data_IF_960540661189
#
_entry.id   IF_960540661189
#
_cell.length_a   1.000
_cell.length_b   1.000
_cell.length_c   1.000
_cell.angle_alpha   90.00
_cell.angle_beta   90.00
_cell.angle_gamma   90.00
#
_symmetry.space_group_name_H-M   'P 1'
#
loop_
_entity.id
_entity.type
_entity.pdbx_description
1 polymer ?
#
# COMPACT_ATOMS: atom_id res chain seq x y z
N UNK A 1 -23.64 16.01 -10.76
CA UNK A 1 -23.74 14.59 -11.64
C UNK A 1 -22.84 13.89 -10.46
N UNK A 2 -23.69 12.88 -9.87
CA UNK A 2 -22.18 11.61 -9.73
C UNK A 2 -21.45 11.02 -10.68
N UNK A 3 -19.82 11.08 -10.90
CA UNK A 3 -19.27 10.66 -11.68
C UNK A 3 -19.34 9.22 -11.64
N UNK A 4 -19.51 8.27 -12.03
CA UNK A 4 -20.04 6.59 -12.04
C UNK A 4 -18.29 6.49 -12.65
N UNK A 5 -18.41 4.91 -11.74
CA UNK A 5 -16.71 4.19 -12.78
C UNK A 5 -17.11 4.58 -14.10
N UNK A 6 -15.96 4.76 -14.49
CA UNK A 6 -15.55 5.07 -16.39
C UNK A 6 -16.16 3.32 -16.54
N UNK A 7 -16.35 3.38 -17.38
CA UNK A 7 -16.92 1.86 -18.36
C UNK A 7 -15.86 2.07 -19.69
N UNK A 8 -15.13 0.88 -19.89
CA UNK A 8 -14.34 0.38 -21.16
C UNK A 8 -14.43 -0.69 -21.93
N UNK A 9 -14.78 -0.33 -23.45
CA UNK A 9 -14.61 -1.50 -24.22
C UNK A 9 -13.92 -3.07 -24.34
N UNK A 10 -14.69 -3.98 -23.53
CA UNK A 10 -13.47 -5.25 -23.57
C UNK A 10 -14.45 -5.90 -24.37
N UNK A 11 -13.07 -6.74 -25.44
CA UNK A 11 -13.65 -8.03 -25.72
C UNK A 11 -13.41 -9.10 -25.27
N UNK A 12 -14.22 -10.29 -24.74
CA UNK A 12 -13.43 -11.27 -24.52
C UNK A 12 -13.11 -12.34 -25.58
N UNK A 13 -11.79 -13.54 -25.28
CA UNK A 13 -11.67 -14.63 -26.48
C UNK A 13 -12.90 -15.00 -26.44
N UNK A 14 -13.19 -14.85 -28.45
CA UNK A 14 -13.97 -15.78 -28.82
C UNK A 14 -16.02 -15.51 -29.11
N UNK A 15 -15.93 -13.93 -28.57
CA UNK A 15 -16.60 -12.91 -28.85
C UNK A 15 -16.55 -11.87 -29.79
N UNK A 16 -17.70 -11.83 -30.77
CA UNK A 16 -17.60 -11.04 -31.46
C UNK A 16 -17.86 -9.47 -31.68
N UNK A 17 -18.94 -8.99 -30.14
CA UNK A 17 -19.03 -7.92 -29.45
C UNK A 17 -18.05 -7.88 -28.41
N UNK A 18 -17.78 -6.35 -28.41
CA UNK A 18 -17.48 -5.67 -27.08
C UNK A 18 -18.41 -5.22 -25.95
N UNK A 19 -17.99 -6.35 -24.60
CA UNK A 19 -18.75 -5.35 -23.63
C UNK A 19 -18.16 -4.82 -22.73
N UNK A 20 -18.86 -3.28 -22.51
CA UNK A 20 -18.97 -2.12 -21.65
C UNK A 20 -18.53 -3.16 -20.15
N UNK A 21 -17.42 -2.74 -19.45
CA UNK A 21 -16.96 -3.44 -18.41
C UNK A 21 -16.59 -2.06 -17.52
N UNK A 22 -16.74 -2.17 -15.74
CA UNK A 22 -15.86 -1.16 -15.10
C UNK A 22 -14.18 -1.54 -15.18
N UNK A 23 -14.09 0.14 -15.33
CA UNK A 23 -12.54 0.62 -15.80
C UNK A 23 -11.21 -0.91 -14.58
N UNK A 24 -12.03 -0.42 -13.37
CA UNK A 24 -11.31 -1.41 -12.01
C UNK A 24 -11.46 -2.71 -12.37
N UNK A 25 -12.78 -3.43 -12.69
CA UNK A 25 -13.03 -4.69 -13.39
C UNK A 25 -11.56 -4.88 -14.18
N UNK A 26 -11.83 -4.17 -15.06
CA UNK A 26 -10.50 -4.42 -16.31
C UNK A 26 -9.18 -4.30 -15.77
N UNK A 27 -8.70 -3.34 -15.30
CA UNK A 27 -7.30 -3.70 -14.44
C UNK A 27 -6.83 -4.26 -13.35
N UNK A 28 -8.19 -4.91 -13.12
CA UNK A 28 -7.82 -5.86 -11.97
C UNK A 28 -7.29 -7.61 -13.07
N UNK A 29 -7.95 -7.52 -13.68
CA UNK A 29 -7.63 -8.66 -14.62
C UNK A 29 -6.15 -8.58 -14.91
N UNK A 30 -5.74 -7.00 -15.47
CA UNK A 30 -3.87 -7.07 -15.80
C UNK A 30 -3.63 -6.86 -14.12
N UNK A 31 -4.13 -7.52 -13.05
CA UNK A 31 -3.17 -7.32 -12.05
C UNK A 31 -2.84 -6.16 -11.31
N UNK A 32 -3.79 -5.06 -11.83
CA UNK A 32 -3.11 -3.99 -10.96
C UNK A 32 -4.46 -3.39 -10.24
N UNK A 33 -4.14 -3.29 -8.87
CA UNK A 33 -4.84 -3.08 -7.67
C UNK A 33 -4.56 -1.91 -7.33
N UNK A 34 -5.78 -1.03 -6.31
CA UNK A 34 -5.67 0.24 -6.16
C UNK A 34 -5.81 0.39 -4.82
N UNK A 35 -5.04 1.05 -4.18
CA UNK A 35 -5.50 1.39 -2.57
C UNK A 35 -5.68 3.13 -2.39
N UNK A 36 -6.56 3.55 -2.87
CA UNK A 36 -7.12 5.06 -3.26
C UNK A 36 -7.50 5.96 -2.06
N UNK A 37 -7.92 5.41 -0.80
CA UNK A 37 -8.69 5.84 -0.04
C UNK A 37 -7.81 5.61 1.54
N UNK A 38 -8.72 5.55 2.36
CA UNK A 38 -8.14 5.46 4.07
C UNK A 38 -8.53 3.86 3.91
N UNK A 39 -7.74 3.65 4.90
CA UNK A 39 -7.47 1.84 4.98
C UNK A 39 -8.62 1.81 6.16
N UNK A 40 -9.55 1.29 5.54
CA UNK A 40 -10.54 0.32 6.47
C UNK A 40 -10.64 -1.01 6.05
N UNK A 41 -11.95 -1.42 7.07
CA UNK A 41 -11.83 -3.29 6.98
C UNK A 41 -12.51 -3.07 5.56
N UNK A 42 -13.34 -2.41 4.89
CA UNK A 42 -14.04 -2.60 3.35
C UNK A 42 -12.79 -2.44 2.17
N UNK A 43 -12.03 -2.04 1.84
CA UNK A 43 -11.19 -2.06 1.09
C UNK A 43 -9.73 -3.10 1.84
N UNK A 44 -9.85 -3.21 2.78
CA UNK A 44 -8.84 -4.29 3.43
C UNK A 44 -9.40 -5.38 2.85
N UNK A 45 -10.71 -6.01 3.21
CA UNK A 45 -11.51 -7.05 2.59
C UNK A 45 -11.17 -7.39 0.62
N UNK A 46 -11.49 -6.11 0.55
CA UNK A 46 -11.37 -6.25 -1.09
C UNK A 46 -10.05 -6.60 -2.11
N UNK A 47 -8.80 -6.06 -0.99
CA UNK A 47 -7.93 -5.74 -1.18
C UNK A 47 -7.16 -7.67 -1.12
N UNK A 48 -7.74 -7.76 -0.20
CA UNK A 48 -6.97 -9.11 0.62
C UNK A 48 -7.95 -10.34 -0.46
N UNK A 49 -9.07 -10.02 -0.79
CA UNK A 49 -9.71 -11.27 -1.73
C UNK A 49 -9.25 -10.99 -3.13
N UNK A 50 -8.78 -9.81 -3.56
CA UNK A 50 -8.23 -9.63 -5.02
C UNK A 50 -7.23 -10.45 -5.22
N UNK A 51 -6.34 -10.22 -4.20
CA UNK A 51 -5.02 -10.44 -3.87
C UNK A 51 -5.17 -12.37 -3.70
N UNK A 52 -5.38 -12.91 -3.46
CA UNK A 52 -5.78 -14.56 -3.13
C UNK A 52 -6.52 -15.18 -4.08
N UNK A 53 -7.49 -13.84 -4.57
CA UNK A 53 -8.33 -14.54 -6.00
C UNK A 53 -7.66 -14.95 -7.44
N UNK A 54 -6.21 -13.91 -7.42
CA UNK A 54 -5.35 -13.71 -8.32
C UNK A 54 -4.26 -14.46 -8.64
N UNK A 55 -4.07 -14.63 -7.28
CA UNK A 55 -2.46 -15.84 -6.72
C UNK A 55 -3.16 -17.30 -6.99
N UNK A 56 -4.31 -17.55 -7.02
CA UNK A 56 -5.14 -18.61 -7.43
C UNK A 56 -5.33 -19.24 -8.70
N UNK A 57 -5.52 -17.72 -9.44
CA UNK A 57 -5.73 -17.81 -10.61
C UNK A 57 -4.73 -18.11 -11.30
N UNK A 58 -3.66 -17.73 -11.19
CA UNK A 58 -2.03 -17.62 -11.69
C UNK A 58 -0.93 -17.39 -10.72
N UNK A 59 -0.33 -18.17 -10.30
CA UNK A 59 0.66 -18.18 -9.23
C UNK A 59 2.47 -17.40 -9.94
N UNK A 60 2.40 -17.22 -10.89
CA UNK A 60 3.65 -17.21 -11.68
C UNK A 60 3.48 -15.25 -12.14
N UNK A 61 2.50 -14.82 -11.82
CA UNK A 61 2.76 -13.42 -12.32
C UNK A 61 2.24 -12.52 -11.30
N UNK A 62 3.02 -11.55 -11.25
CA UNK A 62 3.00 -10.80 -10.58
C UNK A 62 1.65 -9.67 -10.41
N UNK A 63 1.65 -9.03 -8.77
CA UNK A 63 0.80 -8.29 -8.45
C UNK A 63 1.19 -6.67 -8.27
N UNK A 64 0.62 -5.68 -9.12
CA UNK A 64 0.73 -4.25 -8.59
C UNK A 64 -0.07 -3.80 -7.79
N UNK A 65 0.04 -3.07 -6.52
CA UNK A 65 -0.45 -2.16 -5.59
C UNK A 65 -0.26 -0.85 -5.43
N UNK A 66 -1.20 -0.36 -6.26
CA UNK A 66 -1.42 1.69 -6.47
C UNK A 66 -1.41 1.83 -5.25
N UNK A 67 -0.23 3.00 -4.47
CA UNK A 67 -1.41 3.47 -3.08
C UNK A 67 -0.84 5.26 -3.48
N UNK A 68 -2.39 5.52 -3.21
CA UNK A 68 -2.64 7.04 -2.22
C UNK A 68 -3.47 7.15 -1.63
N UNK A 69 -2.82 6.88 -0.52
CA UNK A 69 -3.39 6.62 0.84
C UNK A 69 -3.06 7.48 1.97
N UNK A 70 -4.05 8.09 2.93
CA UNK A 70 -3.47 8.78 4.46
C UNK A 70 -3.19 7.62 5.45
N UNK A 71 -3.39 6.61 4.79
CA UNK A 71 -3.43 5.93 6.34
C UNK A 71 -4.80 5.58 6.76
N UNK A 72 -4.69 4.79 8.01
CA UNK A 72 -6.20 4.58 8.37
C UNK A 72 -5.94 3.34 9.39
N UNK A 73 -6.66 2.47 9.77
CA UNK A 73 -6.82 1.74 10.89
C UNK A 73 -5.33 0.25 10.82
N UNK A 74 -5.07 0.19 11.84
CA UNK A 74 -4.03 -0.70 11.68
C UNK A 74 -4.20 -1.92 11.49
N UNK A 75 -5.39 -2.60 12.38
CA UNK A 75 -5.85 -4.04 11.92
C UNK A 75 -5.84 -4.37 10.39
N UNK A 76 -7.01 -3.72 10.10
CA UNK A 76 -7.03 -3.70 8.39
C UNK A 76 -5.95 -3.73 7.44
N UNK A 77 -5.29 -2.64 7.91
CA UNK A 77 -3.69 -2.42 7.38
C UNK A 77 -2.62 -3.80 7.28
N UNK A 78 -2.86 -4.20 8.62
CA UNK A 78 -1.81 -5.71 8.57
C UNK A 78 -2.41 -6.80 8.11
N UNK A 79 -3.87 -6.84 8.01
CA UNK A 79 -4.28 -7.81 6.92
C UNK A 79 -3.96 -7.46 5.54
N UNK A 80 -3.87 -6.93 5.34
CA UNK A 80 -3.25 -6.30 3.67
C UNK A 80 -1.74 -6.71 3.96
N UNK A 81 -1.16 -6.40 4.59
CA UNK A 81 0.43 -6.62 4.41
C UNK A 81 1.04 -8.21 4.63
N UNK A 82 0.16 -8.37 5.44
CA UNK A 82 0.55 -9.95 5.95
C UNK A 82 -0.27 -11.52 4.97
N UNK A 83 -1.22 -10.59 4.17
CA UNK A 83 -1.78 -11.37 3.03
C UNK A 83 -0.77 -10.86 1.52
N UNK A 84 0.04 -9.98 1.47
CA UNK A 84 0.91 -9.23 0.49
C UNK A 84 1.84 -10.38 0.79
N UNK A 85 2.34 -10.58 2.21
CA UNK A 85 3.73 -11.87 2.33
C UNK A 85 3.34 -12.96 2.14
N UNK A 86 1.67 -13.61 2.05
CA UNK A 86 1.25 -14.71 2.25
C UNK A 86 1.30 -15.42 0.36
N UNK A 87 1.07 -14.64 -0.11
CA UNK A 87 0.37 -14.95 -1.68
C UNK A 87 1.55 -15.18 -2.48
N UNK A 88 1.59 -16.29 -3.43
CA UNK A 88 2.61 -17.03 -3.80
C UNK A 88 4.01 -15.50 -5.20
N UNK A 89 2.50 -14.89 -5.99
CA UNK A 89 3.43 -13.99 -6.97
C UNK A 89 3.69 -12.77 -6.08
N UNK A 90 5.01 -11.99 -6.27
CA UNK A 90 5.18 -10.61 -5.85
C UNK A 90 4.49 -9.91 -6.16
N UNK A 91 3.99 -9.40 -5.06
CA UNK A 91 3.61 -7.97 -5.11
C UNK A 91 4.72 -6.57 -5.59
N UNK A 92 4.28 -6.26 -6.57
CA UNK A 92 4.99 -4.49 -6.21
C UNK A 92 3.67 -3.62 -5.75
N UNK A 93 4.93 -2.45 -5.19
CA UNK A 93 4.03 -1.84 -4.65
C UNK A 93 4.73 -0.04 -5.10
N UNK A 94 3.71 0.57 -5.66
CA UNK A 94 3.94 2.07 -6.02
C UNK A 94 3.43 3.23 -5.28
N UNK A 95 3.71 3.54 -5.20
CA UNK A 95 3.41 5.09 -4.24
C UNK A 95 2.71 6.07 -5.09
N UNK A 96 2.11 6.90 -5.41
CA UNK A 96 1.05 7.63 -6.14
C UNK A 96 0.65 8.63 -5.03
N UNK A 97 1.12 10.02 -5.40
CA UNK A 97 0.81 11.13 -4.32
C UNK A 97 0.75 10.94 -2.80
N UNK A 98 0.24 10.49 -2.58
CA UNK A 98 0.99 9.79 -0.81
C UNK A 98 0.86 8.69 -0.23
N UNK A 99 1.53 8.15 0.71
CA UNK A 99 1.19 6.43 1.17
C UNK A 99 1.70 7.87 2.88
N UNK A 100 0.66 7.42 3.85
CA UNK A 100 0.68 8.27 5.15
C UNK A 100 0.45 6.91 5.91
N UNK A 101 1.40 6.46 7.14
CA UNK A 101 0.62 5.77 8.11
C UNK A 101 0.65 4.45 7.59
N UNK A 102 -0.72 3.82 8.18
CA UNK A 102 -0.95 2.59 7.23
C UNK A 102 -0.45 2.49 6.07
N UNK A 103 -0.66 3.67 5.31
CA UNK A 103 -0.22 3.52 3.75
C UNK A 103 1.10 2.93 2.96
N UNK A 104 2.35 4.07 4.41
CA UNK A 104 3.74 3.65 4.17
C UNK A 104 3.77 2.35 4.63
N UNK A 105 3.24 1.58 5.57
CA UNK A 105 3.41 0.68 6.07
C UNK A 105 3.13 -0.44 5.43
N UNK A 106 1.94 -0.28 4.16
CA UNK A 106 1.55 -1.19 3.05
C UNK A 106 2.27 -0.89 2.06
N UNK A 107 3.17 0.43 1.28
CA UNK A 107 3.83 0.78 0.73
C UNK A 107 5.50 -0.42 1.30
N UNK A 108 5.79 -0.32 1.89
CA UNK A 108 7.23 -1.03 2.73
C UNK A 108 7.16 -2.50 2.41
N UNK A 109 5.65 -3.59 2.91
CA UNK A 109 5.44 -4.06 2.81
C UNK A 109 4.95 -5.08 1.05
N UNK A 110 5.69 -4.87 0.09
CA UNK A 110 6.01 -4.62 -1.30
C UNK A 110 7.35 -6.10 -1.58
N UNK A 111 7.53 -6.64 -2.29
CA UNK A 111 8.72 -7.29 -2.51
C UNK A 111 9.83 -6.46 -2.91
N UNK A 112 11.17 -7.19 -2.27
CA UNK A 112 12.44 -5.79 -1.99
C UNK A 112 12.71 -6.19 -3.51
N UNK A 113 13.26 -4.94 -3.80
CA UNK A 113 13.41 -4.70 -5.43
C UNK A 113 12.41 -3.82 -5.99
N UNK A 114 10.75 -4.29 -5.50
CA UNK A 114 10.10 -3.94 -6.47
C UNK A 114 9.14 -2.88 -5.95
N UNK A 115 9.77 -2.17 -4.66
CA UNK A 115 8.75 -1.11 -4.35
C UNK A 115 9.37 0.20 -4.97
N UNK A 116 8.40 0.96 -5.63
CA UNK A 116 8.73 1.88 -6.16
C UNK A 116 7.73 3.52 -5.72
N UNK A 117 8.08 4.48 -6.01
CA UNK A 117 7.79 5.57 -5.51
C UNK A 117 7.80 6.99 -6.96
N UNK A 118 6.34 7.19 -7.16
CA UNK A 118 6.41 8.04 -7.78
C UNK A 118 7.55 9.78 -7.75
N UNK A 119 7.83 10.60 -8.76
CA UNK A 119 8.98 11.72 -8.45
C UNK A 119 8.82 12.33 -7.42
N UNK A 120 6.96 12.76 -7.43
CA UNK A 120 6.38 14.23 -6.17
C UNK A 120 6.02 12.98 -5.68
N UNK A 121 5.77 11.58 -5.15
CA UNK A 121 5.43 11.24 -4.17
C UNK A 121 5.34 11.59 -2.82
N UNK A 122 4.92 11.70 -1.67
CA UNK A 122 5.13 11.61 -0.10
C UNK A 122 4.95 10.61 0.32
N UNK A 123 5.68 10.48 1.30
CA UNK A 123 5.65 9.04 2.33
C UNK A 123 5.49 9.73 3.43
N UNK A 124 5.04 9.32 4.65
CA UNK A 124 5.14 9.69 6.19
C UNK A 124 4.42 8.44 7.21
N UNK A 125 5.84 8.18 7.76
CA UNK A 125 6.20 7.42 8.86
C UNK A 125 5.45 8.09 10.15
N UNK A 126 4.80 7.31 11.12
CA UNK A 126 4.46 7.84 12.72
C UNK A 126 4.10 6.59 13.38
N UNK A 127 3.75 6.46 14.88
CA UNK A 127 3.02 5.64 15.62
C UNK A 127 1.71 5.38 15.23
N UNK A 128 1.27 4.63 15.59
CA UNK A 128 0.15 3.96 15.71
C UNK A 128 -0.78 4.76 16.60
N UNK A 129 -1.79 6.07 16.16
CA UNK A 129 -2.67 6.65 17.02
C UNK A 129 -3.83 5.85 17.97
N UNK A 130 -4.42 6.05 18.76
CA UNK A 130 -5.57 5.55 19.22
C UNK A 130 -6.38 6.34 19.74
N UNK A 131 -7.78 6.71 19.46
CA UNK A 131 -8.63 7.01 19.50
C UNK A 131 -9.62 6.93 20.97
N UNK A 132 -8.89 7.95 21.61
CA UNK A 132 -9.52 7.26 23.44
C UNK A 132 -11.07 7.54 23.59
N UNK A 133 -11.64 6.01 23.14
CA UNK A 133 -13.41 6.18 23.96
C UNK A 133 -13.33 5.81 25.53
N UNK A 134 -14.11 6.77 26.07
CA UNK A 134 -14.42 6.48 27.32
C UNK A 134 -15.23 5.24 27.78
N UNK A 135 -13.26 4.57 28.49
CA UNK A 135 -13.51 3.43 28.81
C UNK A 135 -13.67 2.66 30.46
N UNK A 136 -13.54 2.31 30.54
CA UNK A 136 -13.33 1.40 32.37
C UNK A 136 -11.76 1.37 32.58
N UNK A 137 -11.45 2.13 33.81
CA UNK A 137 -9.74 1.99 33.90
C UNK A 137 -9.05 0.80 33.35
N UNK A 138 -9.80 -0.30 33.55
CA UNK A 138 -9.06 -1.79 33.54
C UNK A 138 -8.96 -1.79 31.78
N UNK A 139 -9.87 -1.69 31.06
CA UNK A 139 -10.39 -1.97 29.99
C UNK A 139 -9.46 -0.87 28.85
N UNK A 140 -8.23 0.54 29.40
CA UNK A 140 -7.79 1.53 28.86
C UNK A 140 -6.42 0.35 29.11
N UNK A 141 -6.14 0.26 30.29
CA UNK A 141 -4.80 -0.44 30.21
C UNK A 141 -4.45 -1.74 29.41
N UNK A 142 -5.62 -2.67 29.20
CA UNK A 142 -5.26 -3.62 27.96
C UNK A 142 -5.44 -2.78 27.27
N UNK A 143 -6.05 -2.03 26.76
CA UNK A 143 -6.32 -1.27 25.05
C UNK A 143 -4.47 -0.74 24.98
N UNK A 144 -4.21 0.11 26.08
CA UNK A 144 -2.85 0.59 25.75
C UNK A 144 -1.64 -0.39 26.06
N UNK A 145 -1.32 -1.36 26.62
CA UNK A 145 -0.39 -2.66 26.41
C UNK A 145 -0.94 -3.07 24.71
N UNK A 146 -2.45 -3.58 23.94
CA UNK A 146 -2.10 -4.25 22.68
C UNK A 146 -1.43 -2.68 21.94
N UNK A 147 -1.86 -1.49 22.08
CA UNK A 147 -1.29 -0.44 21.12
C UNK A 147 0.30 -0.74 21.20
N UNK A 148 0.66 -0.74 22.22
CA UNK A 148 2.26 -0.85 22.63
C UNK A 148 3.05 -2.31 21.79
N UNK A 149 2.01 -3.21 21.97
CA UNK A 149 2.27 -4.71 21.00
C UNK A 149 2.54 -4.36 19.85
N UNK A 150 1.17 -3.61 18.68
CA UNK A 150 1.31 -3.30 17.29
C UNK A 150 2.02 -2.32 17.16
N UNK A 151 2.57 -1.25 18.20
CA UNK A 151 3.59 -0.27 17.52
C UNK A 151 5.00 -1.16 17.40
N UNK A 152 5.32 -2.39 18.76
CA UNK A 152 6.07 -2.75 18.53
C UNK A 152 6.68 -4.20 17.13
N UNK A 153 5.17 -4.70 16.58
CA UNK A 153 5.15 -5.33 15.71
C UNK A 153 5.80 -4.24 14.12
N UNK A 154 4.75 -2.90 14.26
CA UNK A 154 5.11 -2.28 13.21
C UNK A 154 6.59 -2.01 12.83
N UNK A 155 7.14 -0.79 14.13
CA UNK A 155 8.65 -0.69 14.10
C UNK A 155 9.50 -2.37 13.29
N UNK A 156 8.87 -3.27 14.03
CA UNK A 156 10.11 -4.32 13.48
C UNK A 156 10.40 -5.11 12.21
N UNK A 157 8.99 -5.12 11.61
CA UNK A 157 8.51 -4.72 10.35
C UNK A 157 9.31 -3.64 9.25
N UNK A 158 9.40 -2.24 10.24
CA UNK A 158 9.87 -1.33 8.80
C UNK A 158 11.54 -1.69 9.33
N UNK A 159 12.03 -1.81 10.40
CA UNK A 159 13.68 -2.43 10.66
C UNK A 159 13.83 -3.16 9.39
N UNK A 160 13.03 -4.61 9.63
CA UNK A 160 13.18 -5.76 8.89
C UNK A 160 13.61 -5.06 7.28
N UNK A 161 12.71 -4.43 6.70
CA UNK A 161 12.40 -4.33 5.60
C UNK A 161 12.96 -2.89 4.99
N UNK A 162 13.17 -2.07 6.06
CA UNK A 162 14.15 -0.49 4.93
C UNK A 162 15.58 -1.47 5.70
N UNK A 163 16.07 -1.74 6.55
CA UNK A 163 17.38 -2.37 6.84
C UNK A 163 17.96 -1.35 7.95
N UNK A 164 16.90 -0.39 8.05
CA UNK A 164 17.50 0.70 9.19
C UNK A 164 17.60 0.04 10.79
N UNK A 165 18.57 1.01 11.69
CA UNK A 165 18.23 0.30 12.81
C UNK A 165 17.09 0.61 13.85
N UNK A 166 17.02 0.21 14.67
CA UNK A 166 15.44 -0.07 15.80
C UNK A 166 15.41 1.54 16.21
N UNK A 167 16.57 1.88 16.46
CA UNK A 167 16.51 3.66 17.14
C UNK A 167 15.94 4.77 16.08
N UNK A 168 16.56 4.21 14.83
CA UNK A 168 16.61 5.40 14.02
C UNK A 168 14.74 5.40 13.60
N UNK A 169 14.36 4.03 13.36
CA UNK A 169 12.82 4.02 13.32
C UNK A 169 11.78 4.21 14.02
N UNK A 170 12.14 3.67 15.44
CA UNK A 170 11.80 4.41 16.82
C UNK A 170 11.70 5.90 16.73
N UNK A 171 12.70 6.54 16.58
CA UNK A 171 12.60 7.85 16.68
C UNK A 171 11.74 8.62 15.32
N UNK A 172 11.53 8.01 14.52
CA UNK A 172 11.33 8.30 13.14
C UNK A 172 9.56 8.50 13.65
N UNK A 173 8.82 7.35 14.30
CA UNK A 173 7.73 7.11 14.54
C UNK A 173 7.14 7.82 15.38
N UNK A 174 7.99 8.61 16.40
CA UNK A 174 7.21 9.46 16.94
C UNK A 174 6.71 10.49 17.10
N UNK A 175 7.13 11.31 15.37
CA UNK A 175 7.06 12.25 15.08
C UNK A 175 5.95 12.00 13.35
N UNK A 176 5.55 13.04 13.07
CA UNK A 176 5.11 13.03 11.90
C UNK A 176 6.32 12.93 10.59
N UNK A 177 7.19 12.31 10.44
CA UNK A 177 8.15 12.13 9.22
C UNK A 177 7.75 12.36 8.15
N UNK A 178 7.75 13.61 7.42
CA UNK A 178 7.53 13.88 5.90
C UNK A 178 8.89 13.33 5.06
N UNK A 179 8.42 12.73 3.93
CA UNK A 179 9.91 12.50 3.10
C UNK A 179 9.47 12.05 1.74
N UNK A 180 10.07 12.89 1.09
CA UNK A 180 10.02 13.05 -0.59
C UNK A 180 10.71 11.62 -1.19
N UNK A 181 10.34 11.12 -2.71
CA UNK A 181 10.76 9.62 -2.94
C UNK A 181 11.72 9.95 -2.75
N UNK A 182 12.46 10.46 -2.92
CA UNK A 182 14.50 10.85 -3.11
C UNK A 182 14.81 10.39 -1.43
N UNK A 183 14.33 10.71 -0.50
CA UNK A 183 14.20 10.60 1.03
C UNK A 183 14.06 8.90 1.67
N UNK A 184 12.56 8.86 0.88
CA UNK A 184 12.18 8.04 1.40
C UNK A 184 13.17 6.36 0.68
N UNK A 185 13.20 6.67 -0.77
CA UNK A 185 14.20 5.92 -1.37
C UNK A 185 15.43 5.43 -0.22
N UNK A 186 16.12 6.83 -0.13
CA UNK A 186 17.45 7.06 1.21
C UNK A 186 17.02 6.04 2.66
N UNK A 187 15.98 6.12 2.72
CA UNK A 187 15.57 5.74 4.53
C UNK A 187 15.24 4.23 3.65
N UNK A 188 15.37 3.81 2.58
CA UNK A 188 14.94 2.47 2.27
C UNK A 188 13.22 1.89 2.42
N UNK A 189 12.62 2.54 2.43
CA UNK A 189 10.87 2.22 2.04
C UNK A 189 10.24 2.09 0.85
N UNK A 190 10.88 2.88 -0.12
CA UNK A 190 11.07 2.10 -1.85
C UNK A 190 12.61 1.82 -2.23
N UNK A 191 12.46 1.01 -3.16
CA UNK A 191 13.87 0.79 -4.04
C UNK A 191 13.93 1.66 -5.10
N UNK A 192 13.15 1.93 -6.10
CA UNK A 192 13.12 2.73 -7.31
C UNK A 192 12.41 4.09 -6.90
N UNK A 193 12.91 5.53 -7.39
CA UNK A 193 11.91 6.29 -7.61
C UNK A 193 11.81 6.34 -9.40
N UNK A 194 10.62 6.64 -9.68
CA UNK A 194 10.32 6.50 -11.29
C UNK A 194 10.84 7.93 -11.84
N UNK A 195 11.56 7.50 -12.94
CA UNK A 195 12.56 8.56 -13.57
C UNK A 195 11.19 9.32 -14.77
N UNK A 196 11.19 10.36 -14.94
CA UNK A 196 10.62 11.20 -16.20
C UNK A 196 11.21 10.35 -17.32
N UNK A 197 10.20 9.77 -17.96
CA UNK A 197 10.97 9.64 -19.60
C UNK A 197 11.18 11.05 -20.78
N UNK A 198 12.53 10.98 -20.28
CA UNK A 198 13.24 12.21 -20.81
C UNK A 198 12.56 11.46 -22.47
N UNK A 199 11.65 11.36 -23.03
CA UNK A 199 11.40 11.77 -24.64
C UNK A 199 12.47 12.35 -25.29
N UNK A 200 13.61 12.05 -25.35
CA UNK A 200 14.43 12.72 -26.52
C UNK A 200 13.99 13.36 -27.44
N UNK A 201 12.84 14.20 -27.74
CA UNK A 201 12.61 14.85 -28.57
C UNK A 201 13.99 15.35 -29.25
N UNK A 202 14.76 14.99 -29.87
CA UNK A 202 15.75 15.26 -30.69
C UNK A 202 15.57 14.48 -32.22
N UNK A 203 14.42 14.72 -32.98
CA UNK A 203 15.13 14.43 -34.45
C UNK A 203 13.90 15.25 -35.01
N UNK A 204 14.68 16.44 -35.53
CA UNK A 204 14.54 17.48 -36.75
C UNK A 204 15.08 16.99 -38.13
#
# INVERSE_FOLDING_TARGET
MPIGVPKVPFRSPGEEDAAWVDVYNRLHRERLLFLGQEVDSEISNQLVGLMVYLSIEDDTRDLYLFINSPGGWVIPGIAIYDTMQFVSPDVHTVCMGLAASMGSFILVGGEITKRLAFPHARVMIHQPASSFYEAQAGEFILEAEELLKLRETLTKVYVQRTGNPLWVISEDMERDVFMSATEAQAHGIVDLVAVENENTGDSV
#
